data_IF_523599383903
#
_entry.id   IF_523599383903
#
_cell.length_a   1.000
_cell.length_b   1.000
_cell.length_c   1.000
_cell.angle_alpha   90.00
_cell.angle_beta   90.00
_cell.angle_gamma   90.00
#
_symmetry.space_group_name_H-M   'P 1'
#
loop_
_entity.id
_entity.type
_entity.pdbx_description
1 polymer ?
#
# COMPACT_ATOMS: atom_id res chain seq x y z
N UNK A 1 13.04 -26.90 -49.80
CA UNK A 1 13.99 -25.86 -48.31
C UNK A 1 12.66 -24.84 -48.03
N UNK A 2 12.22 -24.44 -49.03
CA UNK A 2 11.27 -22.68 -48.46
C UNK A 2 10.51 -23.51 -47.14
N UNK A 3 9.85 -24.12 -46.87
CA UNK A 3 8.91 -24.47 -46.03
C UNK A 3 9.91 -24.58 -44.76
N UNK A 4 11.27 -25.42 -44.61
CA UNK A 4 11.58 -24.93 -43.54
C UNK A 4 12.38 -23.75 -42.96
N UNK A 5 12.57 -23.17 -44.05
CA UNK A 5 13.14 -21.68 -43.47
C UNK A 5 11.79 -20.66 -42.97
N UNK A 6 10.32 -20.81 -43.62
CA UNK A 6 9.70 -20.33 -43.05
C UNK A 6 8.69 -20.90 -41.13
N UNK A 7 9.35 -22.20 -41.32
CA UNK A 7 8.56 -22.74 -39.90
C UNK A 7 9.90 -21.92 -38.60
N UNK A 8 11.27 -21.60 -39.13
CA UNK A 8 11.93 -21.19 -38.94
C UNK A 8 12.06 -19.60 -38.21
N UNK A 9 11.43 -19.39 -39.34
CA UNK A 9 11.40 -17.44 -39.43
C UNK A 9 10.09 -17.27 -37.74
N UNK A 10 9.08 -18.31 -38.36
CA UNK A 10 7.87 -18.14 -37.70
C UNK A 10 8.09 -18.98 -35.96
N UNK A 11 9.25 -19.46 -35.73
CA UNK A 11 9.68 -19.69 -34.39
C UNK A 11 10.39 -18.41 -33.92
N UNK A 12 11.13 -17.57 -34.59
CA UNK A 12 11.69 -16.38 -33.87
C UNK A 12 10.91 -15.61 -33.50
N UNK A 13 9.30 -15.64 -34.21
CA UNK A 13 8.38 -14.12 -33.85
C UNK A 13 7.70 -14.74 -32.51
N UNK A 14 7.64 -16.20 -31.78
CA UNK A 14 7.22 -16.70 -31.07
C UNK A 14 7.91 -16.18 -29.65
N UNK A 15 9.22 -16.00 -29.82
CA UNK A 15 10.22 -16.01 -29.14
C UNK A 15 10.35 -14.41 -28.51
N UNK A 16 9.39 -13.44 -28.98
CA UNK A 16 9.71 -12.02 -28.36
C UNK A 16 8.72 -11.53 -27.33
N UNK A 17 7.70 -12.39 -26.74
CA UNK A 17 7.19 -12.20 -25.65
C UNK A 17 8.19 -11.84 -24.18
N UNK A 18 8.97 -10.83 -24.42
CA UNK A 18 9.50 -10.21 -23.52
C UNK A 18 8.17 -9.75 -22.20
N UNK A 19 7.52 -10.61 -21.26
CA UNK A 19 6.60 -10.37 -20.04
C UNK A 19 7.93 -9.93 -19.21
N UNK A 20 8.32 -8.54 -18.87
CA UNK A 20 8.35 -7.98 -17.61
C UNK A 20 7.10 -7.87 -16.96
N UNK A 21 7.78 -8.80 -15.81
CA UNK A 21 6.98 -8.69 -14.96
C UNK A 21 6.60 -6.92 -14.44
N UNK A 22 6.12 -6.30 -14.73
CA UNK A 22 6.18 -4.99 -14.03
C UNK A 22 6.15 -5.10 -12.11
N UNK A 23 5.90 -5.95 -11.93
CA UNK A 23 5.90 -6.01 -10.03
C UNK A 23 7.56 -6.34 -9.46
N UNK A 24 8.27 -6.87 -10.60
CA UNK A 24 9.94 -7.61 -10.42
C UNK A 24 10.52 -6.21 -10.41
N UNK A 25 10.25 -5.10 -10.55
CA UNK A 25 11.04 -3.58 -10.25
C UNK A 25 10.97 -3.30 -8.93
N UNK A 26 11.66 -4.21 -7.86
CA UNK A 26 12.14 -3.67 -6.71
C UNK A 26 12.69 -2.37 -7.15
N UNK A 27 12.07 -1.25 -7.10
CA UNK A 27 12.16 0.17 -6.92
C UNK A 27 12.63 0.63 -5.36
N UNK A 28 13.59 0.10 -4.62
CA UNK A 28 14.09 0.14 -3.41
C UNK A 28 14.97 1.89 -4.38
N UNK A 29 14.10 2.80 -4.41
CA UNK A 29 14.19 3.96 -4.80
C UNK A 29 14.82 4.43 -3.16
N UNK A 30 16.49 4.36 -3.44
CA UNK A 30 17.25 4.27 -2.03
C UNK A 30 17.21 6.12 -1.81
N UNK A 31 15.76 5.97 -1.20
CA UNK A 31 15.60 7.72 -0.27
C UNK A 31 16.84 7.65 0.75
N UNK A 32 17.20 9.12 0.60
CA UNK A 32 18.57 9.23 2.15
C UNK A 32 18.09 9.51 3.09
N UNK A 33 16.67 8.97 3.58
CA UNK A 33 16.12 8.86 5.14
C UNK A 33 16.20 7.36 5.60
N UNK A 34 16.61 7.45 6.97
CA UNK A 34 16.14 6.21 8.27
C UNK A 34 15.09 6.48 8.62
N UNK A 35 14.65 5.40 9.77
CA UNK A 35 13.67 5.73 10.57
C UNK A 35 13.86 4.36 11.94
N UNK A 36 14.42 6.08 12.77
CA UNK A 36 14.80 5.24 14.47
C UNK A 36 13.92 4.68 15.39
N UNK A 37 12.65 5.02 15.32
CA UNK A 37 11.62 4.48 16.07
C UNK A 37 10.12 4.46 15.63
N UNK A 38 9.49 3.52 15.29
CA UNK A 38 7.93 3.47 15.07
C UNK A 38 7.12 3.26 16.23
N UNK A 39 6.17 4.36 16.69
CA UNK A 39 5.38 3.86 17.76
C UNK A 39 3.83 3.78 16.47
N UNK A 40 2.75 3.10 17.16
CA UNK A 40 1.54 2.73 16.10
C UNK A 40 0.81 2.67 16.78
N UNK A 41 -0.76 3.00 16.94
CA UNK A 41 -1.71 3.89 17.74
C UNK A 41 -3.15 2.72 16.68
N UNK A 42 -4.01 2.55 16.90
CA UNK A 42 -5.57 1.91 16.52
C UNK A 42 -5.41 0.70 15.41
N UNK A 43 -6.07 0.78 13.97
CA UNK A 43 -6.07 0.05 13.24
C UNK A 43 -5.24 -1.14 13.52
N UNK A 44 -5.13 -2.17 13.89
CA UNK A 44 -3.87 -3.41 13.91
C UNK A 44 -3.23 -4.02 12.69
N UNK A 45 -4.22 -3.72 11.77
CA UNK A 45 -4.17 -4.60 10.47
C UNK A 45 -3.29 -3.37 9.34
N UNK A 46 -3.31 -2.52 9.59
CA UNK A 46 -2.91 -1.09 9.08
C UNK A 46 -1.80 -1.12 9.05
N UNK A 47 -1.76 -1.24 10.64
CA UNK A 47 -0.55 -0.91 11.14
C UNK A 47 0.48 -1.67 10.83
N UNK A 48 -0.08 -2.92 10.84
CA UNK A 48 1.05 -4.35 10.55
C UNK A 48 1.54 -3.89 9.21
N UNK A 49 0.84 -3.46 8.43
CA UNK A 49 1.09 -3.67 6.55
C UNK A 49 1.88 -2.41 6.59
N UNK A 50 2.14 -1.16 7.46
CA UNK A 50 2.68 -0.10 7.48
C UNK A 50 4.04 -0.69 7.72
N UNK A 51 4.03 -0.91 9.30
CA UNK A 51 5.17 -1.65 9.84
C UNK A 51 6.53 -2.36 8.79
N UNK A 52 5.41 -3.12 8.21
CA UNK A 52 6.70 -4.38 7.36
C UNK A 52 7.09 -3.57 6.34
N UNK A 53 6.48 -2.37 5.41
CA UNK A 53 7.01 -1.19 4.41
C UNK A 53 7.90 -0.64 4.78
N UNK A 54 7.72 -0.40 6.26
CA UNK A 54 8.82 0.69 6.57
C UNK A 54 9.68 0.09 6.83
N UNK A 55 9.85 -0.99 7.38
CA UNK A 55 11.09 -1.86 8.21
C UNK A 55 12.35 -2.02 7.25
N UNK A 56 12.37 -1.73 5.63
CA UNK A 56 13.46 -1.15 5.05
C UNK A 56 14.11 -0.11 5.63
N UNK A 57 13.49 1.00 5.99
CA UNK A 57 13.94 1.96 6.29
C UNK A 57 14.66 1.66 8.29
N UNK A 58 14.39 1.14 8.02
CA UNK A 58 15.06 0.85 10.12
C UNK A 58 16.43 0.33 10.15
N UNK A 59 17.19 -0.35 8.93
CA UNK A 59 17.64 -1.04 9.08
C UNK A 59 19.04 -0.54 9.30
N UNK A 60 19.20 0.60 8.77
CA UNK A 60 20.79 1.20 8.10
C UNK A 60 20.20 2.73 8.76
N UNK A 61 20.87 3.66 9.54
CA UNK A 61 20.70 5.06 9.89
C UNK A 61 21.52 5.85 9.28
N UNK A 62 21.33 6.86 9.01
CA UNK A 62 21.58 7.62 7.85
C UNK A 62 21.64 9.22 8.41
N UNK A 63 22.28 10.22 7.60
CA UNK A 63 22.36 11.97 8.00
C UNK A 63 20.99 12.25 8.61
N UNK A 64 19.43 12.03 7.63
CA UNK A 64 18.35 12.08 8.08
C UNK A 64 17.67 11.11 8.70
N UNK A 65 17.62 11.37 9.87
CA UNK A 65 17.13 10.06 10.74
C UNK A 65 15.29 10.63 11.22
N UNK A 66 14.32 9.78 11.14
CA UNK A 66 12.77 9.71 11.63
C UNK A 66 12.79 9.38 12.84
N UNK A 67 12.11 10.05 13.72
CA UNK A 67 10.94 9.24 15.04
C UNK A 67 9.47 9.36 14.48
N UNK A 68 8.44 8.43 13.48
CA UNK A 68 7.50 8.46 13.47
C UNK A 68 6.46 7.69 14.59
N UNK A 69 5.34 8.50 14.51
CA UNK A 69 3.97 8.26 15.90
C UNK A 69 3.17 8.32 14.83
N UNK A 70 2.66 6.94 14.56
CA UNK A 70 1.13 6.53 13.58
C UNK A 70 0.27 6.68 14.30
N UNK A 71 -1.14 6.73 13.78
CA UNK A 71 -2.29 6.47 14.61
C UNK A 71 -3.18 6.28 13.35
N UNK A 72 -3.52 5.21 13.41
CA UNK A 72 -4.68 4.45 12.09
C UNK A 72 -6.15 4.47 12.36
N UNK A 73 -6.91 4.68 11.50
CA UNK A 73 -8.37 4.35 11.45
C UNK A 73 -8.81 3.80 10.64
N UNK A 74 -9.61 2.56 10.56
CA UNK A 74 -10.41 2.33 9.50
C UNK A 74 -12.29 1.98 9.76
N UNK A 75 -12.92 2.65 8.77
CA UNK A 75 -14.36 2.88 8.79
C UNK A 75 -14.98 2.12 7.83
N UNK A 76 -16.13 1.17 7.98
CA UNK A 76 -16.84 1.11 6.64
C UNK A 76 -18.53 1.33 7.24
N UNK A 77 -18.54 2.26 5.67
CA UNK A 77 -19.64 3.07 5.67
C UNK A 77 -20.51 2.00 4.30
N UNK A 78 -21.83 2.39 4.78
CA UNK A 78 -22.96 1.32 3.82
C UNK A 78 -22.68 2.63 2.77
N UNK A 79 -23.24 2.42 1.76
CA UNK A 79 -23.20 3.62 0.13
C UNK A 79 -24.92 2.95 -0.10
N UNK A 80 -25.24 2.06 -0.21
CA UNK A 80 -26.32 1.82 -0.54
C UNK A 80 -27.58 0.12 -0.19
N UNK A 81 -28.35 0.43 -0.12
CA UNK A 81 -29.50 -0.76 0.43
C UNK A 81 -30.20 -0.99 -1.01
N UNK A 82 -31.03 -2.02 -0.50
CA UNK A 82 -32.23 -2.49 -1.34
C UNK A 82 -33.37 -2.07 -1.29
N UNK A 83 -34.75 -2.69 -1.46
CA UNK A 83 -35.62 -1.98 -0.97
C UNK A 83 -36.51 -2.86 0.11
N UNK A 84 -35.41 -3.76 0.57
CA UNK A 84 -36.06 -4.82 1.66
C UNK A 84 -34.86 -3.92 3.10
N UNK A 85 -34.14 -3.22 2.83
CA UNK A 85 -33.64 -2.56 3.78
C UNK A 85 -31.90 -2.86 4.15
N UNK A 86 -31.31 -4.20 3.33
CA UNK A 86 -30.44 -4.76 3.40
C UNK A 86 -28.98 -4.10 2.47
N UNK A 87 -28.25 -3.74 2.93
CA UNK A 87 -26.94 -3.38 2.05
C UNK A 87 -26.39 -3.89 1.18
N UNK A 88 -26.15 -3.10 0.28
CA UNK A 88 -25.87 -3.90 -1.26
C UNK A 88 -24.32 -3.65 -1.27
N UNK A 89 -24.19 -2.41 -0.97
CA UNK A 89 -22.62 -2.13 -1.31
C UNK A 89 -22.03 -1.12 -0.11
N UNK A 90 -20.56 -0.87 0.10
CA UNK A 90 -20.18 -0.21 1.01
C UNK A 90 -18.54 0.22 0.57
N UNK A 91 -18.14 1.06 1.61
CA UNK A 91 -16.66 1.65 1.51
C UNK A 91 -15.89 1.19 2.40
N UNK A 92 -15.00 1.21 2.68
CA UNK A 92 -13.82 1.09 3.54
C UNK A 92 -13.04 2.56 3.50
N UNK A 93 -13.36 3.33 4.40
CA UNK A 93 -12.29 4.73 4.47
C UNK A 93 -11.45 4.05 5.45
N UNK A 94 -10.00 4.37 5.30
CA UNK A 94 -8.68 4.17 6.20
C UNK A 94 -7.96 5.91 6.29
N UNK A 95 -8.07 6.44 7.46
CA UNK A 95 -7.33 7.59 7.63
C UNK A 95 -6.03 7.35 8.40
N UNK A 96 -4.90 7.77 8.42
CA UNK A 96 -3.66 7.91 8.96
C UNK A 96 -2.98 8.83 9.83
N UNK A 97 -2.75 9.19 10.84
CA UNK A 97 -2.75 10.49 11.23
C UNK A 97 -0.76 10.00 11.42
N UNK A 98 0.42 10.90 10.86
CA UNK A 98 1.72 10.52 11.17
C UNK A 98 2.22 12.38 11.67
N UNK A 99 2.73 11.87 13.03
CA UNK A 99 3.87 12.75 13.70
C UNK A 99 5.14 12.38 13.37
N UNK A 100 5.93 13.37 12.59
CA UNK A 100 7.35 13.16 11.85
C UNK A 100 8.18 14.07 12.89
N UNK A 101 8.97 13.15 13.47
CA UNK A 101 10.00 14.41 14.29
C UNK A 101 11.37 13.57 13.85
N UNK A 102 12.27 15.16 14.31
CA UNK A 102 13.62 14.68 14.00
C UNK A 102 14.23 15.47 14.95
N UNK A 103 15.29 14.84 15.67
CA UNK A 103 16.01 15.04 17.12
C UNK A 103 14.98 16.01 17.81
N UNK A 104 13.84 14.94 18.38
CA UNK A 104 12.90 15.07 19.08
C UNK A 104 12.03 16.33 18.88
N UNK A 105 12.27 17.25 17.41
CA UNK A 105 11.54 18.65 17.40
C UNK A 105 10.58 17.88 16.14
N UNK A 106 9.50 18.20 16.31
CA UNK A 106 7.94 17.89 15.26
C UNK A 106 8.63 18.90 14.10
N UNK A 107 8.82 18.07 12.66
CA UNK A 107 9.26 18.50 11.48
C UNK A 107 7.73 18.49 10.89
N UNK A 108 7.42 17.79 10.91
CA UNK A 108 5.95 17.62 10.24
C UNK A 108 4.34 16.96 10.39
N UNK A 109 3.33 17.39 10.05
CA UNK A 109 2.20 16.32 10.24
C UNK A 109 1.43 16.07 9.45
N UNK A 110 1.56 14.50 8.68
CA UNK A 110 0.79 14.33 7.52
C UNK A 110 -0.81 13.51 8.01
N UNK A 111 -1.99 13.99 7.34
CA UNK A 111 -2.63 13.57 6.88
C UNK A 111 -2.95 12.63 6.24
N UNK A 112 -3.12 11.15 5.92
CA UNK A 112 -3.28 10.46 4.33
C UNK A 112 -4.31 9.67 4.63
N UNK A 113 -5.59 10.04 3.69
CA UNK A 113 -6.71 9.29 3.44
C UNK A 113 -6.93 8.50 2.31
N UNK A 114 -7.61 7.01 2.25
CA UNK A 114 -7.57 6.48 1.00
C UNK A 114 -9.25 6.07 1.58
N UNK A 115 -9.38 5.40 0.80
CA UNK A 115 -11.19 4.82 0.81
C UNK A 115 -11.02 3.58 -0.60
N UNK A 116 -12.14 2.90 -0.31
CA UNK A 116 -12.42 1.81 -1.62
C UNK A 116 -13.69 0.91 -1.10
N UNK A 117 -14.44 1.65 -2.57
CA UNK A 117 -16.02 0.96 -2.59
C UNK A 117 -16.19 -0.40 -3.30
N UNK A 118 -17.25 -1.50 -2.65
CA UNK A 118 -17.14 -2.78 -2.92
C UNK A 118 -18.33 -3.28 -2.71
N UNK A 119 -19.01 -4.31 -3.36
CA UNK A 119 -20.13 -4.74 -3.53
C UNK A 119 -20.37 -5.61 -2.22
N UNK A 120 -21.91 -5.71 -1.69
CA UNK A 120 -21.87 -6.95 -0.91
C UNK A 120 -22.16 -8.09 -1.59
N UNK A 121 -21.61 -9.61 -0.60
CA UNK A 121 -21.07 -10.68 -1.03
C UNK A 121 -22.26 -11.38 0.19
N UNK A 122 -22.86 -12.59 -0.39
CA UNK A 122 -23.91 -13.27 0.06
C UNK A 122 -23.21 -14.57 1.50
N UNK A 123 -21.66 -14.93 1.24
CA UNK A 123 -20.63 -15.51 1.21
C UNK A 123 -20.01 -14.09 2.66
N UNK A 124 -20.55 -14.50 3.58
CA UNK A 124 -20.28 -13.21 4.85
C UNK A 124 -18.37 -14.05 4.97
N UNK A 125 -18.09 -15.10 4.85
CA UNK A 125 -16.43 -15.57 5.53
C UNK A 125 -15.43 -14.86 4.10
N UNK A 126 -16.32 -15.13 2.77
CA UNK A 126 -15.42 -14.68 1.62
C UNK A 126 -15.24 -12.27 1.60
N UNK A 127 -16.65 -11.90 2.38
CA UNK A 127 -16.82 -10.53 2.19
C UNK A 127 -15.03 -10.18 3.04
N UNK A 128 -15.39 -10.97 4.66
CA UNK A 128 -15.01 -10.45 5.67
C UNK A 128 -13.28 -10.49 4.99
N UNK A 129 -13.16 -11.37 4.28
CA UNK A 129 -11.54 -11.81 3.88
C UNK A 129 -11.04 -10.79 2.99
N UNK A 130 -12.09 -10.54 1.98
CA UNK A 130 -12.42 -9.11 1.18
C UNK A 130 -11.86 -8.05 1.46
N UNK A 131 -12.45 -7.90 2.75
CA UNK A 131 -12.24 -6.11 3.27
C UNK A 131 -11.29 -6.60 3.97
N UNK A 132 -10.66 -7.47 4.63
CA UNK A 132 -9.02 -7.50 4.95
C UNK A 132 -7.84 -7.32 3.65
N UNK A 133 -8.44 -7.78 2.67
CA UNK A 133 -7.30 -7.48 1.86
C UNK A 133 -7.57 -6.06 1.41
N UNK A 134 -8.85 -5.46 1.25
CA UNK A 134 -8.61 -3.86 0.95
C UNK A 134 -7.79 -2.98 1.93
N UNK A 135 -8.20 -3.58 2.99
CA UNK A 135 -7.40 -2.38 4.16
C UNK A 135 -5.92 -2.88 4.02
N UNK A 136 -5.56 -3.91 3.74
CA UNK A 136 -3.40 -4.14 3.74
C UNK A 136 -3.43 -3.17 2.23
N UNK A 137 -4.16 -3.08 1.12
CA UNK A 137 -3.96 -2.93 0.07
C UNK A 137 -4.27 -0.57 -0.43
N UNK A 138 -4.99 -0.86 1.06
CA UNK A 138 -5.25 0.54 1.42
C UNK A 138 -4.07 1.26 2.57
N UNK A 139 -3.32 0.73 3.06
CA UNK A 139 -2.50 0.69 4.13
C UNK A 139 -0.56 0.58 2.93
N UNK A 140 -0.85 -0.20 1.67
CA UNK A 140 0.01 -0.29 1.01
C UNK A 140 0.22 1.48 0.34
N UNK A 141 -1.05 1.77 -0.09
CA UNK A 141 -1.01 3.33 -0.94
C UNK A 141 -0.64 4.14 0.19
N UNK A 142 -1.05 4.33 1.22
CA UNK A 142 -0.87 4.93 1.98
C UNK A 142 0.32 4.97 2.61
N UNK A 143 1.24 3.94 2.97
CA UNK A 143 2.99 3.53 2.99
C UNK A 143 3.41 4.44 1.65
N UNK A 144 3.08 4.06 0.52
CA UNK A 144 4.12 4.81 -0.73
C UNK A 144 3.98 6.47 -0.71
N UNK A 145 2.69 6.56 -0.33
CA UNK A 145 2.32 8.34 0.08
C UNK A 145 3.31 8.70 1.56
N UNK A 146 3.63 8.03 2.28
CA UNK A 146 4.28 8.45 3.32
C UNK A 146 5.67 7.91 3.13
N UNK A 147 5.96 7.22 2.86
CA UNK A 147 7.54 7.50 1.73
C UNK A 147 7.87 8.77 1.22
N UNK A 148 7.23 8.48 0.03
CA UNK A 148 7.61 9.46 -0.90
C UNK A 148 7.20 11.38 -0.11
N UNK A 149 6.17 11.47 0.96
CA UNK A 149 6.51 12.91 1.75
C UNK A 149 7.67 12.98 2.76
N UNK A 150 8.07 11.50 3.22
CA UNK A 150 9.21 11.94 4.03
C UNK A 150 10.41 12.37 3.26
N UNK A 151 10.58 11.35 1.87
CA UNK A 151 11.30 11.71 1.08
C UNK A 151 12.27 13.57 1.06
N UNK A 152 10.55 13.99 0.61
CA UNK A 152 10.67 15.40 0.61
C UNK A 152 10.72 16.90 2.05
N UNK A 153 11.12 15.94 2.73
CA UNK A 153 11.48 16.64 4.12
C UNK A 153 12.81 17.07 4.21
N UNK A 154 12.55 18.71 4.02
CA UNK A 154 13.82 19.66 4.24
C UNK A 154 14.32 19.69 5.48
#
# INVERSE_FOLDING_TARGET
>A
MEKKIFTFILLIFLSSCGYEAIYSVKNTKNYDFSISKLSFIGDREINLKIKQKLNNYTQEIKDINFILKITSTSEKIILAKNDAGDSTSFKIKTIVNIDVYNKEKLKSNFIIAESFSYDNNSNKFELKNYEKEIKRNLADIITEKLIFKLANIK
#
